data_IF_536332418206
#
_entry.id   IF_536332418206
#
_cell.length_a   1.000
_cell.length_b   1.000
_cell.length_c   1.000
_cell.angle_alpha   90.00
_cell.angle_beta   90.00
_cell.angle_gamma   90.00
#
_symmetry.space_group_name_H-M   'P 1'
#
loop_
_entity.id
_entity.type
_entity.pdbx_description
1 polymer ?
#
# COMPACT_ATOMS: atom_id res chain seq x y z
N UNK A 1 -13.61 -20.85 10.21
CA UNK A 1 -12.52 -20.62 9.60
C UNK A 1 -11.23 -20.41 10.40
N UNK A 2 -10.17 -20.90 10.08
CA UNK A 2 -9.09 -21.19 10.66
C UNK A 2 -8.20 -19.47 11.32
N UNK A 3 -7.84 -18.84 12.36
CA UNK A 3 -7.41 -17.26 12.06
C UNK A 3 -5.83 -17.98 12.23
N UNK A 4 -5.40 -17.66 10.97
CA UNK A 4 -3.76 -18.53 11.23
C UNK A 4 -3.24 -17.13 12.59
N UNK A 5 -2.89 -17.50 13.31
CA UNK A 5 -1.79 -16.91 14.57
C UNK A 5 -0.73 -16.12 14.40
N UNK A 6 0.04 -16.49 13.43
CA UNK A 6 1.51 -16.50 12.58
C UNK A 6 1.61 -15.17 11.83
N UNK A 7 0.98 -14.84 11.64
CA UNK A 7 0.71 -13.19 10.81
C UNK A 7 0.00 -11.98 10.98
N UNK A 8 0.40 -11.89 12.56
CA UNK A 8 0.46 -10.27 12.86
C UNK A 8 0.86 -9.29 12.27
N UNK A 9 2.17 -9.48 12.12
CA UNK A 9 3.17 -8.30 11.43
C UNK A 9 3.09 -8.42 10.00
N UNK A 10 3.48 -7.54 9.59
CA UNK A 10 4.03 -7.76 8.13
C UNK A 10 5.28 -7.04 7.88
N UNK A 11 6.00 -7.10 6.54
CA UNK A 11 7.58 -7.44 6.46
C UNK A 11 7.52 -5.60 6.42
N UNK A 12 8.52 -5.42 6.90
CA UNK A 12 8.56 -3.64 6.44
C UNK A 12 8.52 -3.67 4.95
N UNK A 13 9.41 -4.65 4.10
CA UNK A 13 9.93 -4.37 2.78
C UNK A 13 7.94 -3.94 1.86
N UNK A 14 6.81 -4.86 3.02
CA UNK A 14 6.16 -4.95 1.72
C UNK A 14 5.07 -4.25 2.56
N UNK A 15 4.99 -3.30 3.45
CA UNK A 15 4.88 -2.07 4.31
C UNK A 15 4.91 -1.46 3.13
N UNK A 16 6.98 -0.67 2.53
CA UNK A 16 7.10 0.24 1.97
C UNK A 16 6.90 0.34 0.66
N UNK A 17 6.61 -0.86 -0.03
CA UNK A 17 6.25 -1.10 -1.55
C UNK A 17 4.35 -0.38 -1.47
N UNK A 18 3.99 -0.79 -0.90
CA UNK A 18 2.27 -0.84 -0.99
C UNK A 18 1.99 0.79 -0.42
N UNK A 19 2.74 1.63 0.08
CA UNK A 19 2.51 2.82 1.14
C UNK A 19 3.07 3.78 -0.14
N UNK A 20 3.65 3.39 -1.14
CA UNK A 20 4.21 4.21 -2.48
C UNK A 20 3.03 5.18 -2.44
N UNK A 21 3.52 6.05 -3.29
CA UNK A 21 2.49 7.35 -3.44
C UNK A 21 1.67 7.66 -2.79
N UNK A 22 1.23 7.00 -1.66
CA UNK A 22 0.45 7.56 -0.40
C UNK A 22 0.40 8.92 0.17
N UNK A 23 0.46 10.31 0.42
CA UNK A 23 0.25 10.94 1.04
C UNK A 23 0.26 10.81 2.79
N UNK A 24 0.62 10.89 3.95
CA UNK A 24 0.48 10.78 5.34
C UNK A 24 -1.31 10.94 5.27
N UNK A 25 -1.59 12.15 5.17
CA UNK A 25 -2.95 12.58 5.12
C UNK A 25 -4.04 11.45 4.24
N UNK A 26 -3.73 10.89 3.35
CA UNK A 26 -4.46 9.55 2.87
C UNK A 26 -4.16 8.39 3.74
N UNK A 27 -2.64 8.31 3.66
CA UNK A 27 -2.75 6.83 4.79
C UNK A 27 -4.03 6.95 6.03
N UNK A 28 -3.94 8.11 6.35
CA UNK A 28 -4.44 8.02 7.53
C UNK A 28 -6.02 7.90 7.92
N UNK A 29 -6.24 8.30 6.37
CA UNK A 29 -7.75 8.17 6.22
C UNK A 29 -8.61 6.44 5.48
N UNK A 30 -7.29 6.23 4.68
CA UNK A 30 -7.48 4.60 4.55
C UNK A 30 -7.24 3.54 5.35
N UNK A 31 -6.49 3.57 6.41
CA UNK A 31 -6.17 3.07 7.19
C UNK A 31 -6.56 2.89 8.93
N UNK A 32 -7.52 4.02 8.49
CA UNK A 32 -8.40 5.01 9.93
C UNK A 32 -7.19 4.67 11.20
N UNK A 33 -6.10 4.98 10.65
CA UNK A 33 -5.04 4.96 11.88
C UNK A 33 -4.37 6.61 12.02
N UNK A 34 -3.80 6.84 13.67
CA UNK A 34 -3.08 8.32 13.74
C UNK A 34 -1.79 8.32 12.52
N UNK A 35 -1.82 10.00 12.24
CA UNK A 35 -0.13 10.09 11.86
C UNK A 35 0.97 9.49 12.35
N UNK A 36 0.98 9.63 13.57
CA UNK A 36 2.17 9.62 14.72
C UNK A 36 2.09 7.65 14.43
N UNK A 37 1.09 6.61 14.61
CA UNK A 37 1.27 5.25 14.41
C UNK A 37 1.46 5.33 13.48
N UNK A 38 1.24 5.58 11.83
CA UNK A 38 1.92 5.62 10.77
C UNK A 38 3.22 6.06 10.90
N UNK A 39 3.74 7.10 10.87
CA UNK A 39 5.40 7.46 11.26
C UNK A 39 6.35 6.04 12.05
N UNK A 40 5.63 5.65 12.99
CA UNK A 40 5.96 4.80 13.92
C UNK A 40 6.46 3.65 13.13
N UNK A 41 5.36 3.02 12.37
CA UNK A 41 5.89 1.70 11.04
C UNK A 41 6.73 2.41 10.31
N UNK A 42 6.61 3.60 9.64
CA UNK A 42 8.20 3.72 8.59
C UNK A 42 9.24 3.65 9.45
N UNK A 43 9.57 4.56 10.64
CA UNK A 43 10.62 4.86 11.67
C UNK A 43 10.98 2.67 12.10
N UNK A 44 9.94 2.15 11.83
CA UNK A 44 10.22 1.15 12.77
C UNK A 44 10.15 0.72 14.07
N UNK A 45 10.15 2.00 14.78
CA UNK A 45 9.37 2.03 16.47
C UNK A 45 8.75 1.16 16.91
N UNK A 46 7.50 0.93 15.77
CA UNK A 46 6.31 -0.16 15.70
C UNK A 46 6.55 -1.17 15.31
N UNK A 47 5.99 -2.29 15.24
CA UNK A 47 5.53 -3.15 13.95
C UNK A 47 4.19 -2.78 13.03
N UNK A 48 5.01 -3.12 11.72
CA UNK A 48 2.90 -2.72 11.06
C UNK A 48 2.05 -3.98 10.89
N UNK A 49 0.97 -3.84 11.44
CA UNK A 49 -0.06 -4.75 11.25
C UNK A 49 -0.41 -5.30 10.13
N UNK A 50 -0.46 -6.50 9.98
CA UNK A 50 -0.61 -7.33 8.51
C UNK A 50 -1.72 -7.07 7.88
N UNK A 51 -2.60 -6.50 8.47
CA UNK A 51 -4.00 -5.83 7.68
C UNK A 51 -3.22 -4.66 6.76
N UNK A 52 -2.41 -3.71 6.86
CA UNK A 52 -2.04 -2.32 6.77
C UNK A 52 -1.90 -2.43 5.45
N UNK A 53 -0.77 -2.97 5.28
CA UNK A 53 -0.60 -3.16 3.48
C UNK A 53 -1.27 -3.82 2.74
N UNK A 54 -2.09 -4.76 3.22
CA UNK A 54 -3.45 -5.59 2.24
C UNK A 54 -4.36 -4.76 1.92
N UNK A 55 -5.20 -3.51 3.35
CA UNK A 55 -6.13 -3.03 2.66
C UNK A 55 -5.50 -1.91 1.67
N UNK A 56 -4.33 -1.53 1.17
CA UNK A 56 -3.69 -0.05 0.24
C UNK A 56 -3.56 -1.66 -0.93
N UNK A 57 -3.31 -2.73 -0.80
CA UNK A 57 -3.09 -3.54 -2.13
C UNK A 57 -4.68 -3.61 -2.32
N UNK A 58 -5.69 -3.61 -1.65
CA UNK A 58 -6.81 -4.72 -2.12
C UNK A 58 -7.06 -2.83 -2.95
N UNK A 59 -7.27 -1.59 -2.05
CA UNK A 59 -7.30 -0.34 -3.17
C UNK A 59 -6.33 -0.23 -4.61
N UNK A 60 -5.65 -0.68 -4.60
CA UNK A 60 -4.48 -0.86 -5.50
C UNK A 60 -5.01 -1.85 -6.58
N UNK A 61 -5.01 -2.79 -6.36
CA UNK A 61 -6.11 -4.04 -7.28
C UNK A 61 -7.24 -3.50 -7.76
N UNK A 62 -8.36 -2.94 -6.81
CA UNK A 62 -9.62 -2.43 -7.49
C UNK A 62 -9.40 -1.01 -8.77
N UNK A 63 -8.51 0.04 -8.01
CA UNK A 63 -8.16 0.69 -8.68
C UNK A 63 -7.77 0.91 -9.73
N UNK A 64 -6.90 -0.36 -9.71
CA UNK A 64 -6.49 -0.84 -11.43
C UNK A 64 -7.52 -1.50 -12.22
N UNK A 65 -7.67 -2.60 -11.76
CA UNK A 65 -9.30 -2.86 -12.27
C UNK A 65 -10.58 -2.15 -12.91
N UNK A 66 -11.00 -0.82 -12.08
CA UNK A 66 -11.38 -0.23 -12.51
C UNK A 66 -11.05 0.82 -13.58
N UNK A 67 -9.33 1.07 -13.81
CA UNK A 67 -9.14 1.73 -15.06
C UNK A 67 -8.74 0.89 -16.38
N UNK A 68 -8.86 -0.56 -16.21
CA UNK A 68 -8.84 -1.09 -16.96
C UNK A 68 -10.20 -1.48 -18.03
N UNK A 69 -11.15 -1.14 -17.08
CA UNK A 69 -12.48 -0.73 -17.71
C UNK A 69 -13.05 0.32 -18.19
N UNK A 70 -12.07 1.19 -18.00
CA UNK A 70 -11.97 2.38 -18.84
C UNK A 70 -10.96 2.67 -20.08
N UNK A 71 -10.02 1.73 -20.41
CA UNK A 71 -9.18 1.39 -21.05
C UNK A 71 -8.01 2.21 -20.71
N UNK A 72 -7.64 2.56 -19.47
CA UNK A 72 -6.38 3.14 -19.31
C UNK A 72 -5.56 2.04 -18.53
N UNK A 73 -3.77 2.60 -18.91
CA UNK A 73 -3.42 1.40 -17.74
C UNK A 73 -3.16 2.28 -16.35
N UNK A 74 -2.60 1.30 -15.50
CA UNK A 74 -2.30 1.32 -14.17
C UNK A 74 -1.13 2.59 -14.03
N UNK A 75 -1.47 3.85 -13.21
CA UNK A 75 -0.14 4.35 -13.61
C UNK A 75 1.03 4.06 -12.82
N UNK A 76 1.08 3.27 -12.17
CA UNK A 76 2.59 2.19 -11.38
C UNK A 76 2.77 1.80 -12.58
N UNK A 77 2.15 1.56 -13.47
CA UNK A 77 2.80 0.62 -14.85
C UNK A 77 3.72 1.05 -15.69
N UNK A 78 2.60 2.98 -15.68
CA UNK A 78 3.44 3.65 -16.91
C UNK A 78 5.35 4.40 -16.08
N UNK A 79 5.22 3.88 -15.37
CA UNK A 79 6.98 4.73 -14.73
C UNK A 79 7.74 4.18 -15.02
N UNK A 80 7.53 2.63 -15.47
CA UNK A 80 9.06 2.17 -16.41
C UNK A 80 8.70 2.10 -17.99
N UNK A 81 7.72 2.88 -18.57
CA UNK A 81 7.93 3.32 -20.06
C UNK A 81 8.39 4.60 -20.23
N UNK A 82 8.72 5.56 -19.31
CA UNK A 82 9.44 6.55 -19.36
C UNK A 82 10.72 6.84 -20.01
N UNK A 83 11.31 5.93 -19.38
CA UNK A 83 13.19 5.60 -18.92
C UNK A 83 13.64 4.94 -20.76
N UNK A 84 12.45 4.10 -21.34
CA UNK A 84 13.01 3.15 -22.42
C UNK A 84 12.81 3.74 -24.00
N UNK A 85 12.60 5.64 -23.86
CA UNK A 85 13.14 5.77 -25.42
C UNK A 85 14.03 7.27 -25.05
N UNK A 86 14.97 6.65 -25.38
CA UNK A 86 16.38 7.78 -25.25
C UNK A 86 17.45 7.14 -26.03
#
# INVERSE_FOLDING_TARGET
MARNPSRKWASPAEWEYERQGYPMKALSRFLKTHRKTIAAWDDGSRPVPHWAPKVLRLHRVEGASYLRQLGRPDPRNEVGGRHASR
#
